data_IF_358420063070
#
_entry.id   IF_358420063070
#
_cell.length_a   1.000
_cell.length_b   1.000
_cell.length_c   1.000
_cell.angle_alpha   90.00
_cell.angle_beta   90.00
_cell.angle_gamma   90.00
#
_symmetry.space_group_name_H-M   'P 1'
#
loop_
_entity.id
_entity.type
_entity.pdbx_description
1 polymer ?
#
# COMPACT_ATOMS: atom_id res chain seq x y z
N UNK A 1 67.57 6.92 -48.59
CA UNK A 1 66.79 8.04 -48.13
C UNK A 1 65.81 8.31 -48.95
N UNK A 2 64.77 8.79 -47.97
CA UNK A 2 63.07 8.98 -48.21
C UNK A 2 62.19 9.01 -49.25
N UNK A 3 61.08 8.81 -49.36
CA UNK A 3 59.86 8.70 -48.66
C UNK A 3 58.85 8.13 -49.36
N UNK A 4 58.08 7.27 -48.63
CA UNK A 4 56.52 7.35 -48.99
C UNK A 4 55.84 8.16 -50.36
N UNK A 5 54.27 6.87 -50.65
CA UNK A 5 53.52 6.60 -50.93
C UNK A 5 52.70 5.24 -51.20
N UNK A 6 51.83 5.03 -50.19
CA UNK A 6 50.45 4.57 -50.42
C UNK A 6 50.43 3.52 -50.62
N UNK A 7 49.76 2.52 -50.15
CA UNK A 7 48.93 1.96 -49.88
C UNK A 7 47.69 1.60 -48.56
N UNK A 8 46.46 1.35 -48.38
CA UNK A 8 45.92 0.45 -47.57
C UNK A 8 46.14 0.62 -45.85
N UNK A 9 44.78 1.49 -45.34
CA UNK A 9 44.09 0.43 -44.41
C UNK A 9 43.03 0.38 -44.20
N UNK A 10 41.89 -0.39 -43.80
CA UNK A 10 42.25 0.15 -42.34
C UNK A 10 42.03 -1.50 -41.85
N UNK A 11 43.00 -1.98 -41.06
CA UNK A 11 42.80 -2.88 -39.69
C UNK A 11 41.55 -2.08 -38.79
N UNK A 12 41.16 -3.18 -37.80
CA UNK A 12 40.25 -2.47 -36.92
C UNK A 12 40.53 -1.20 -35.83
N UNK A 13 39.67 -0.59 -35.88
CA UNK A 13 39.60 0.71 -34.57
C UNK A 13 38.32 0.24 -33.54
N UNK A 14 38.37 -0.72 -32.96
CA UNK A 14 37.26 -0.65 -31.91
C UNK A 14 37.32 1.30 -31.04
N UNK A 15 36.25 1.72 -31.62
CA UNK A 15 35.81 3.12 -31.61
C UNK A 15 34.23 2.79 -29.98
N UNK A 16 34.85 3.27 -28.88
CA UNK A 16 34.43 3.40 -27.86
C UNK A 16 32.75 4.26 -28.64
N UNK A 17 31.86 3.62 -26.73
CA UNK A 17 30.82 3.81 -26.38
C UNK A 17 30.38 5.61 -26.62
N UNK A 18 29.56 5.60 -27.78
CA UNK A 18 28.73 7.39 -27.11
C UNK A 18 27.06 6.61 -27.15
N UNK A 19 26.75 6.64 -25.88
CA UNK A 19 25.94 7.97 -25.61
C UNK A 19 24.64 7.48 -25.32
N UNK A 20 23.77 7.77 -24.84
CA UNK A 20 22.37 8.41 -24.62
C UNK A 20 21.19 7.44 -25.32
N UNK A 21 21.16 6.52 -24.27
CA UNK A 21 19.85 6.23 -23.75
C UNK A 21 19.58 6.78 -22.61
N UNK A 22 18.59 8.08 -22.65
CA UNK A 22 18.31 8.58 -21.17
C UNK A 22 17.69 7.87 -20.67
N UNK A 23 18.56 7.13 -19.72
CA UNK A 23 17.29 6.20 -18.35
C UNK A 23 16.70 7.40 -17.67
N UNK A 24 15.75 8.30 -18.03
CA UNK A 24 14.74 8.90 -17.00
C UNK A 24 14.88 8.15 -15.72
N UNK A 25 15.91 8.84 -14.90
CA UNK A 25 15.50 8.03 -13.75
C UNK A 25 14.11 8.86 -13.60
N UNK A 26 13.19 7.96 -13.49
CA UNK A 26 11.57 8.85 -12.69
C UNK A 26 12.29 9.27 -11.36
N UNK A 27 12.22 10.63 -11.18
CA UNK A 27 12.05 10.83 -10.49
C UNK A 27 10.86 10.34 -9.41
N UNK A 28 11.05 10.48 -8.16
CA UNK A 28 10.07 9.75 -7.46
C UNK A 28 8.76 11.13 -7.57
N UNK A 29 7.85 10.56 -8.03
CA UNK A 29 6.97 11.84 -8.58
C UNK A 29 6.25 12.25 -7.43
N UNK A 30 6.80 13.50 -6.75
CA UNK A 30 6.94 14.04 -5.30
C UNK A 30 5.27 14.26 -5.43
N UNK A 31 4.20 13.69 -4.78
CA UNK A 31 3.22 13.97 -4.98
C UNK A 31 3.04 15.30 -3.77
N UNK A 32 2.02 15.88 -4.52
CA UNK A 32 1.83 17.24 -3.91
C UNK A 32 1.09 17.37 -2.55
N UNK A 33 0.93 17.94 -1.70
CA UNK A 33 0.07 17.98 -0.69
C UNK A 33 -1.21 17.93 -0.62
N UNK A 34 -1.86 18.52 -2.27
CA UNK A 34 -3.15 18.21 -2.61
C UNK A 34 -3.25 16.91 -2.80
N UNK A 35 -2.63 16.40 -3.61
CA UNK A 35 -2.57 15.43 -4.03
C UNK A 35 -2.68 13.84 -3.02
N UNK A 36 -1.88 14.17 -1.76
CA UNK A 36 -1.96 13.12 -0.72
C UNK A 36 -3.45 13.43 -0.08
N UNK A 37 -3.47 14.66 0.21
CA UNK A 37 -4.89 15.09 0.74
C UNK A 37 -5.85 14.28 0.13
N UNK A 38 -6.58 14.24 -0.87
CA UNK A 38 -7.27 14.06 -1.58
C UNK A 38 -7.17 12.25 -1.97
N UNK A 39 -5.38 11.42 -1.93
CA UNK A 39 -6.16 10.21 -1.86
C UNK A 39 -6.29 9.70 -0.03
N UNK A 40 -5.78 10.45 0.97
CA UNK A 40 -6.50 10.23 2.51
C UNK A 40 -7.96 10.21 2.63
N UNK A 41 -8.39 11.36 1.46
CA UNK A 41 -10.48 11.39 1.78
C UNK A 41 -10.68 10.21 0.84
N UNK A 42 -10.11 9.30 -0.09
CA UNK A 42 -10.22 8.37 -0.95
C UNK A 42 -10.33 7.46 0.17
N UNK A 43 -9.48 7.30 0.50
CA UNK A 43 -9.21 5.90 1.69
C UNK A 43 -10.08 6.03 3.17
N UNK A 44 -9.94 7.28 3.55
CA UNK A 44 -11.23 7.29 4.32
C UNK A 44 -12.76 7.11 3.71
N UNK A 45 -13.30 7.28 2.74
CA UNK A 45 -14.50 6.68 2.23
C UNK A 45 -14.29 5.30 1.83
N UNK A 46 -12.98 4.75 1.29
CA UNK A 46 -13.08 3.37 0.84
C UNK A 46 -12.85 2.67 2.51
N UNK A 47 -12.33 3.15 3.50
CA UNK A 47 -12.09 2.67 4.71
C UNK A 47 -13.75 2.28 5.56
N UNK A 48 -14.55 3.30 5.79
CA UNK A 48 -15.85 3.91 6.49
C UNK A 48 -16.44 2.79 5.77
N UNK A 49 -16.82 2.59 4.19
CA UNK A 49 -17.60 1.14 3.74
C UNK A 49 -17.13 -0.13 3.96
N UNK A 50 -15.87 -0.23 4.40
CA UNK A 50 -15.37 -1.71 5.11
C UNK A 50 -15.84 -1.79 5.94
N UNK A 51 -15.65 -0.80 6.71
CA UNK A 51 -15.16 -1.21 8.44
C UNK A 51 -17.31 -0.92 8.77
N UNK A 52 -17.74 -0.44 8.43
CA UNK A 52 -19.40 -0.63 8.22
C UNK A 52 -20.00 -1.82 7.58
N UNK A 53 -19.40 -2.18 6.38
CA UNK A 53 -19.79 -3.64 6.35
C UNK A 53 -19.23 -4.97 7.00
N UNK A 54 -18.28 -4.92 7.68
CA UNK A 54 -17.65 -5.80 8.16
C UNK A 54 -17.99 -5.70 9.94
N UNK A 55 -18.38 -4.98 10.55
CA UNK A 55 -18.78 -4.64 11.73
C UNK A 55 -20.64 -5.55 11.57
N UNK A 56 -20.92 -5.33 10.39
CA UNK A 56 -22.32 -6.06 10.37
C UNK A 56 -22.19 -7.73 10.32
N UNK A 57 -20.89 -8.27 10.01
CA UNK A 57 -20.74 -9.44 10.00
C UNK A 57 -21.18 -10.54 11.11
N UNK A 58 -21.70 -11.51 11.36
CA UNK A 58 -22.00 -12.11 12.25
C UNK A 58 -21.17 -13.01 12.29
N UNK A 59 -20.15 -12.77 13.47
CA UNK A 59 -19.25 -13.63 13.28
C UNK A 59 -19.50 -14.93 14.68
N UNK A 60 -20.39 -14.65 14.89
CA UNK A 60 -21.17 -16.14 15.65
C UNK A 60 -20.71 -17.95 15.01
N UNK A 61 -20.02 -18.70 15.93
CA UNK A 61 -19.57 -20.12 15.13
C UNK A 61 -20.91 -20.28 14.04
N UNK A 62 -22.10 -20.05 14.17
CA UNK A 62 -23.19 -20.73 14.25
C UNK A 62 -23.33 -20.19 12.49
N UNK A 63 -22.53 -18.82 12.30
CA UNK A 63 -22.70 -17.89 10.78
C UNK A 63 -21.21 -17.84 10.31
N UNK A 64 -20.36 -18.50 11.01
CA UNK A 64 -19.00 -17.85 10.28
C UNK A 64 -18.84 -18.89 9.49
N UNK A 65 -19.23 -20.00 9.00
CA UNK A 65 -18.48 -20.27 8.32
C UNK A 65 -19.85 -20.02 6.89
N UNK A 66 -21.15 -19.56 6.95
CA UNK A 66 -21.80 -18.81 5.99
C UNK A 66 -21.15 -17.71 5.67
N UNK A 67 -20.39 -16.90 6.65
CA UNK A 67 -19.98 -15.66 6.17
C UNK A 67 -18.50 -16.18 5.79
N UNK A 68 -18.06 -17.18 5.80
CA UNK A 68 -16.30 -17.68 5.21
C UNK A 68 -16.42 -16.62 4.22
N UNK A 69 -16.25 -16.54 3.34
CA UNK A 69 -15.91 -15.53 2.04
C UNK A 69 -15.61 -13.89 2.36
N UNK A 70 -16.85 -14.01 2.91
CA UNK A 70 -17.07 -12.53 3.59
C UNK A 70 -15.81 -11.96 4.47
N UNK A 71 -15.70 -12.76 5.30
CA UNK A 71 -14.87 -12.66 6.15
C UNK A 71 -13.35 -12.49 5.37
N UNK A 72 -12.88 -13.85 4.76
CA UNK A 72 -11.23 -13.93 4.17
C UNK A 72 -11.19 -12.74 3.40
N UNK A 73 -12.11 -12.19 2.47
CA UNK A 73 -12.04 -11.00 1.81
C UNK A 73 -12.26 -9.68 2.77
N UNK A 74 -12.99 -9.36 3.57
CA UNK A 74 -13.07 -8.42 4.71
C UNK A 74 -11.63 -8.04 5.19
N UNK A 75 -10.93 -9.50 5.71
CA UNK A 75 -9.16 -9.24 6.11
C UNK A 75 -8.70 -9.00 4.96
N UNK A 76 -8.84 -9.14 3.94
CA UNK A 76 -7.89 -8.81 2.62
C UNK A 76 -7.88 -7.56 2.14
N UNK A 77 -8.93 -6.64 2.66
CA UNK A 77 -10.27 -5.21 2.20
C UNK A 77 -9.09 -4.22 3.35
N UNK A 78 -9.18 -5.08 4.33
CA UNK A 78 -8.41 -4.70 5.83
C UNK A 78 -6.68 -4.39 5.86
N UNK A 79 -6.42 -5.68 5.16
CA UNK A 79 -4.78 -5.48 5.01
C UNK A 79 -4.48 -4.68 3.89
N UNK A 80 -5.05 -4.62 2.80
CA UNK A 80 -4.68 -3.29 1.53
C UNK A 80 -4.74 -1.76 1.89
N UNK A 81 -5.97 -1.72 2.95
CA UNK A 81 -6.41 -0.27 3.32
C UNK A 81 -5.38 0.06 4.46
N UNK A 82 -4.78 -0.83 5.48
CA UNK A 82 -3.69 -0.54 6.33
C UNK A 82 -2.38 -0.45 5.56
N UNK A 83 -2.13 -1.33 4.37
CA UNK A 83 -1.30 -1.07 3.82
C UNK A 83 -0.97 0.56 3.55
N UNK A 84 -2.25 0.48 2.79
CA UNK A 84 -2.43 2.20 1.90
C UNK A 84 -1.95 3.43 2.79
N UNK A 85 -2.62 2.73 4.11
CA UNK A 85 -2.32 4.08 5.21
C UNK A 85 -1.13 4.55 5.76
N UNK A 86 -1.00 3.03 6.05
CA UNK A 86 1.27 3.45 6.19
C UNK A 86 1.96 4.36 5.50
N UNK A 87 1.54 3.90 3.96
CA UNK A 87 2.29 4.53 2.84
C UNK A 87 1.82 6.21 2.61
N UNK A 88 0.69 6.26 2.92
CA UNK A 88 0.24 7.70 3.41
C UNK A 88 0.60 8.37 4.28
N UNK A 89 0.75 7.76 5.43
CA UNK A 89 1.18 8.36 6.53
C UNK A 89 3.00 8.61 6.25
N UNK A 90 3.44 7.72 5.64
CA UNK A 90 4.75 7.60 5.72
C UNK A 90 5.44 8.77 4.27
N UNK A 91 4.67 9.13 3.30
CA UNK A 91 4.57 10.14 2.50
C UNK A 91 3.95 11.36 2.82
N UNK A 92 2.95 11.62 3.77
CA UNK A 92 2.72 13.06 4.85
C UNK A 92 3.83 13.05 6.18
N UNK A 93 4.68 12.01 6.35
CA UNK A 93 5.77 12.61 7.39
C UNK A 93 6.60 12.59 6.56
N UNK A 94 7.45 12.09 5.43
CA UNK A 94 8.46 12.89 4.84
C UNK A 94 8.20 14.18 3.57
N UNK A 95 6.80 14.52 3.98
CA UNK A 95 6.69 15.67 3.00
C UNK A 95 6.85 16.84 3.72
N UNK A 96 7.79 17.55 3.32
CA UNK A 96 8.03 18.83 3.35
C UNK A 96 7.25 20.20 2.61
N UNK A 97 7.48 21.46 3.37
CA UNK A 97 7.03 22.78 2.90
C UNK A 97 6.92 22.98 1.89
N UNK A 98 8.22 23.05 1.16
CA UNK A 98 9.48 22.91 -0.09
C UNK A 98 8.64 22.33 -1.48
N UNK A 99 8.09 21.26 -1.20
CA UNK A 99 6.92 20.89 -2.17
C UNK A 99 5.89 21.20 -2.52
N UNK A 100 5.48 22.06 -1.23
CA UNK A 100 4.10 23.27 -1.76
C UNK A 100 4.36 24.66 -1.49
N UNK A 101 5.02 25.21 -2.64
CA UNK A 101 5.28 26.92 -2.33
C UNK A 101 4.11 27.55 -2.26
N UNK A 102 3.49 27.03 -2.89
CA UNK A 102 1.82 27.76 -2.95
C UNK A 102 1.32 28.05 -1.10
N UNK A 103 1.56 27.08 -0.45
CA UNK A 103 0.88 26.84 0.65
C UNK A 103 1.80 27.72 2.27
N UNK A 104 0.84 28.46 2.39
CA UNK A 104 1.63 29.04 3.91
C UNK A 104 1.99 27.81 4.85
N UNK A 105 3.13 28.42 5.87
CA UNK A 105 3.59 27.09 6.35
C UNK A 105 1.98 26.96 7.55
N UNK A 106 1.59 27.88 7.96
CA UNK A 106 0.52 27.20 9.41
C UNK A 106 0.21 26.38 8.24
N UNK A 107 -1.09 26.83 7.18
CA UNK A 107 -1.69 25.78 6.46
C UNK A 107 -1.24 24.51 6.32
N UNK A 108 -0.03 24.16 6.05
CA UNK A 108 0.55 23.19 5.61
C UNK A 108 1.07 22.41 6.84
N UNK A 109 1.23 22.32 7.57
CA UNK A 109 1.54 21.87 9.29
C UNK A 109 0.06 22.22 9.58
N UNK A 110 -0.90 22.61 9.74
CA UNK A 110 -2.51 22.28 9.74
C UNK A 110 -2.70 21.29 9.23
N UNK A 111 -2.91 21.20 7.79
CA UNK A 111 -3.24 20.19 7.31
C UNK A 111 -2.94 18.73 7.11
N UNK A 112 -1.18 18.56 7.18
CA UNK A 112 -0.58 17.88 7.64
C UNK A 112 -0.70 17.00 8.93
N UNK A 113 -1.18 17.88 10.17
CA UNK A 113 -1.31 17.35 11.52
C UNK A 113 -3.06 16.99 11.11
N UNK A 114 -3.93 17.24 10.65
CA UNK A 114 -5.07 16.49 10.29
C UNK A 114 -5.48 15.41 9.67
N UNK A 115 -4.39 15.61 8.90
CA UNK A 115 -4.43 14.13 7.91
C UNK A 115 -3.59 13.19 8.53
N UNK A 116 -2.84 13.19 9.22
CA UNK A 116 -2.04 12.13 10.06
C UNK A 116 -2.62 11.99 11.00
N UNK A 117 -3.94 12.64 11.77
CA UNK A 117 -4.60 12.16 12.79
C UNK A 117 -5.99 11.72 12.23
N UNK A 118 -6.38 11.89 11.14
CA UNK A 118 -7.29 10.85 10.17
C UNK A 118 -6.79 9.51 10.13
N UNK A 119 -5.32 9.47 9.71
CA UNK A 119 -4.98 8.08 8.97
C UNK A 119 -4.84 7.05 10.42
N UNK A 120 -4.08 8.04 11.68
CA UNK A 120 -4.37 7.41 12.91
C UNK A 120 -5.36 6.39 12.96
N UNK A 121 -6.49 7.59 13.23
CA UNK A 121 -7.40 7.35 13.74
C UNK A 121 -8.89 5.87 12.89
N UNK A 122 -8.37 6.42 11.33
CA UNK A 122 -8.87 4.97 10.10
C UNK A 122 -8.17 3.85 10.54
N UNK A 123 -6.63 3.52 11.34
CA UNK A 123 -5.61 2.77 11.40
C UNK A 123 -6.29 1.91 12.43
N UNK A 124 -6.82 2.67 13.52
CA UNK A 124 -6.81 1.97 15.21
C UNK A 124 -8.74 1.20 14.44
N UNK A 125 -9.35 2.45 14.28
CA UNK A 125 -10.80 1.23 13.43
C UNK A 125 -10.68 0.48 12.51
N UNK A 126 -9.77 0.09 11.63
CA UNK A 126 -9.11 -0.95 10.96
C UNK A 126 -9.00 -2.34 11.52
N UNK A 127 -8.04 -1.58 12.82
CA UNK A 127 -7.45 -2.65 13.98
C UNK A 127 -8.69 -3.47 14.67
N UNK A 128 -9.54 -2.76 15.28
CA UNK A 128 -10.81 -3.03 15.66
C UNK A 128 -11.43 -4.12 14.98
N UNK A 129 -11.51 -3.81 13.77
CA UNK A 129 -12.35 -4.69 13.05
C UNK A 129 -11.77 -6.10 12.45
N UNK A 130 -10.44 -5.78 12.14
CA UNK A 130 -9.65 -7.05 11.98
C UNK A 130 -9.62 -7.83 13.18
N UNK A 131 -8.69 -7.41 14.66
CA UNK A 131 -9.14 -8.39 15.84
C UNK A 131 -10.90 -8.89 15.90
N UNK A 132 -11.99 -8.35 15.26
CA UNK A 132 -12.91 -9.23 15.28
C UNK A 132 -13.03 -10.02 14.43
N UNK A 133 -12.98 -9.84 13.47
CA UNK A 133 -12.88 -11.06 11.97
C UNK A 133 -11.72 -12.18 12.41
N UNK A 134 -10.49 -11.93 13.05
CA UNK A 134 -9.45 -12.77 13.24
C UNK A 134 -10.31 -13.77 14.46
N UNK A 135 -10.57 -13.39 15.49
CA UNK A 135 -11.92 -14.43 16.60
C UNK A 135 -12.90 -15.03 15.99
N UNK A 136 -13.53 -14.69 14.92
CA UNK A 136 -14.31 -15.62 13.73
C UNK A 136 -13.77 -16.63 12.94
N UNK A 137 -12.60 -16.35 12.37
CA UNK A 137 -11.91 -17.26 11.77
C UNK A 137 -10.92 -18.25 12.50
N UNK A 138 -10.24 -17.75 13.75
CA UNK A 138 -9.92 -18.50 14.77
C UNK A 138 -11.06 -19.54 15.08
N UNK A 139 -12.12 -19.16 15.45
CA UNK A 139 -13.11 -19.92 15.60
C UNK A 139 -13.70 -21.01 14.66
N UNK A 140 -13.54 -20.33 13.40
CA UNK A 140 -13.91 -21.80 11.96
C UNK A 140 -13.10 -22.34 12.12
N UNK A 141 -11.67 -22.43 12.75
CA UNK A 141 -10.04 -23.12 12.51
C UNK A 141 -10.34 -24.30 13.46
N UNK A 142 -11.06 -23.75 14.70
CA UNK A 142 -10.72 -24.79 15.87
C UNK A 142 -12.23 -25.62 16.30
N UNK A 143 -13.18 -25.61 15.39
CA UNK A 143 -14.41 -26.77 15.23
C UNK A 143 -13.76 -27.92 14.38
N UNK A 144 -12.84 -28.03 13.39
CA UNK A 144 -12.12 -29.25 13.57
C UNK A 144 -11.89 -30.04 14.45
N UNK A 145 -12.79 -30.26 15.07
CA UNK A 145 -12.61 -31.44 16.04
C UNK A 145 -12.40 -32.65 15.04
N UNK A 146 -10.93 -33.51 15.62
CA UNK A 146 -10.67 -34.81 15.37
C UNK A 146 -11.88 -35.35 15.18
N UNK A 147 -13.18 -36.57 14.42
CA UNK A 147 -13.82 -37.03 14.57
C UNK A 147 -12.98 -38.65 14.75
N UNK A 148 -12.47 -38.21 16.37
CA UNK A 148 -12.42 -39.47 16.42
C UNK A 148 -13.64 -40.30 17.59
N UNK A 149 -13.21 -41.59 17.16
CA UNK A 149 -14.36 -42.62 17.54
C UNK A 149 -15.88 -42.29 16.59
N UNK A 150 -16.15 -43.46 15.86
CA UNK A 150 -16.81 -44.54 15.66
C UNK A 150 -16.95 -45.53 14.12
N UNK A 151 -16.31 -46.23 14.04
CA UNK A 151 -16.28 -48.04 14.26
C UNK A 151 -15.87 -48.92 14.36
N UNK A 152 -16.44 -49.41 15.63
CA UNK A 152 -18.02 -50.23 15.45
C UNK A 152 -17.25 -51.51 15.25
N UNK A 153 -17.24 -52.67 16.50
CA UNK A 153 -17.07 -54.25 16.30
C UNK A 153 -15.73 -54.63 16.77
#
# INVERSE_FOLDING_TARGET
MSTSDEEQVPRAILKHADSQSSETVAKPSTKTMQQLLNEIDQVKIDAKESIKTLEKVDTRPKKAIANRDRLIEGQRSIKTLTERINDLEQQMNTMTKESNPNWSIKQFDKSKQNALKTLSDLSNKLKQVDQHLEKATETMSGNTQPLSASTVS
#
